data_IF_994077851752
#
_entry.id   IF_994077851752
#
_cell.length_a   1.000
_cell.length_b   1.000
_cell.length_c   1.000
_cell.angle_alpha   90.00
_cell.angle_beta   90.00
_cell.angle_gamma   90.00
#
_symmetry.space_group_name_H-M   'P 1'
#
loop_
_entity.id
_entity.type
_entity.pdbx_description
1 polymer ?
#
# COMPACT_ATOMS: atom_id res chain seq x y z
N UNK A 1 14.45 11.30 -40.62
CA UNK A 1 14.91 11.33 -39.03
C UNK A 1 14.29 11.20 -38.34
N UNK A 2 13.52 9.82 -37.49
CA UNK A 2 12.48 9.83 -36.24
C UNK A 2 13.07 10.23 -35.58
N UNK A 3 12.61 11.70 -34.84
CA UNK A 3 13.35 12.15 -33.92
C UNK A 3 12.54 11.07 -32.43
N UNK A 4 13.53 10.59 -31.40
CA UNK A 4 13.28 9.76 -30.47
C UNK A 4 12.84 11.18 -29.17
N UNK A 5 11.72 10.81 -28.77
CA UNK A 5 11.70 11.77 -27.79
C UNK A 5 12.13 11.29 -27.05
N UNK A 6 13.24 12.07 -26.41
CA UNK A 6 14.23 11.33 -24.75
C UNK A 6 12.78 11.58 -23.83
N UNK A 7 12.24 10.92 -23.19
CA UNK A 7 11.71 11.21 -22.47
C UNK A 7 12.62 11.80 -21.04
N UNK A 8 12.27 13.00 -21.04
CA UNK A 8 13.10 13.38 -19.59
C UNK A 8 12.56 12.45 -18.25
N UNK A 9 13.65 11.42 -18.19
CA UNK A 9 13.56 10.64 -16.86
C UNK A 9 13.92 11.85 -15.52
N UNK A 10 13.33 12.24 -15.33
CA UNK A 10 13.57 13.89 -14.48
C UNK A 10 13.86 12.80 -13.08
N UNK A 11 14.70 13.18 -12.63
CA UNK A 11 14.78 12.99 -11.36
C UNK A 11 14.27 13.04 -9.97
N UNK A 12 13.42 11.93 -9.27
CA UNK A 12 13.11 12.02 -8.74
C UNK A 12 13.24 10.65 -7.63
N UNK A 13 13.54 11.19 -6.35
CA UNK A 13 14.13 10.29 -5.20
C UNK A 13 13.17 9.31 -5.17
N UNK A 14 13.56 8.39 -5.15
CA UNK A 14 12.72 6.71 -5.14
C UNK A 14 11.64 6.54 -5.87
N UNK A 15 11.49 7.29 -7.20
CA UNK A 15 11.02 6.58 -8.53
C UNK A 15 11.74 6.27 -9.08
N UNK A 16 11.95 4.22 -8.83
CA UNK A 16 12.76 3.48 -9.49
C UNK A 16 12.09 3.06 -11.19
N UNK A 17 10.84 2.87 -11.09
CA UNK A 17 10.74 2.85 -12.33
C UNK A 17 10.55 3.80 -13.73
N UNK A 18 10.71 5.41 -13.04
CA UNK A 18 10.94 6.20 -13.80
C UNK A 18 9.04 6.61 -14.74
N UNK A 19 8.46 6.59 -13.99
CA UNK A 19 6.97 6.83 -14.20
C UNK A 19 6.57 8.83 -13.87
N UNK A 20 7.63 9.08 -12.89
CA UNK A 20 7.31 10.33 -12.48
C UNK A 20 6.14 10.28 -11.21
N UNK A 21 6.31 8.84 -10.64
CA UNK A 21 5.61 8.91 -9.50
C UNK A 21 6.11 8.19 -8.51
N UNK A 22 6.37 8.29 -6.92
CA UNK A 22 7.40 7.38 -5.97
C UNK A 22 5.81 7.07 -5.21
N UNK A 23 5.63 5.28 -5.55
CA UNK A 23 4.72 4.32 -5.08
C UNK A 23 5.65 3.26 -4.47
N UNK A 24 4.43 2.23 -4.07
CA UNK A 24 4.92 1.08 -3.47
C UNK A 24 5.26 0.17 -5.08
N UNK A 25 5.17 0.37 -6.21
CA UNK A 25 5.99 -0.70 -7.27
C UNK A 25 7.25 -0.20 -7.49
N UNK A 26 7.54 1.07 -6.89
CA UNK A 26 9.21 1.34 -6.54
C UNK A 26 10.22 0.74 -5.54
N UNK A 27 9.53 0.52 -4.66
CA UNK A 27 9.98 -0.36 -3.34
C UNK A 27 9.87 -1.86 -3.94
N UNK A 28 8.68 -2.87 -4.34
CA UNK A 28 8.95 -3.90 -5.10
C UNK A 28 9.95 -3.91 -6.32
N UNK A 29 10.08 -2.83 -7.59
CA UNK A 29 11.15 -2.88 -8.02
C UNK A 29 12.17 -2.97 -7.72
N UNK A 30 12.73 -2.38 -6.15
CA UNK A 30 14.31 -2.19 -5.53
C UNK A 30 13.99 -3.88 -5.37
N UNK A 31 13.14 -4.46 -4.12
CA UNK A 31 13.30 -5.98 -3.73
C UNK A 31 13.59 -6.51 -4.78
N UNK A 32 12.84 -6.67 -5.95
CA UNK A 32 12.96 -7.94 -7.26
C UNK A 32 14.38 -7.73 -7.56
N UNK A 33 14.77 -6.29 -7.57
CA UNK A 33 16.08 -6.07 -8.04
C UNK A 33 17.17 -7.08 -7.03
N UNK A 34 17.51 -6.89 -5.82
CA UNK A 34 17.91 -7.23 -4.40
C UNK A 34 17.86 -8.80 -4.60
N UNK A 35 16.32 -9.56 -4.98
CA UNK A 35 16.08 -11.04 -4.77
C UNK A 35 16.68 -11.01 -6.46
N UNK A 36 17.41 -10.39 -7.07
CA UNK A 36 18.07 -11.09 -8.63
C UNK A 36 16.43 -11.42 -9.48
N UNK A 37 15.70 -11.17 -9.18
CA UNK A 37 14.23 -11.16 -9.94
C UNK A 37 14.21 -10.38 -10.82
N UNK A 38 14.64 -9.04 -10.93
CA UNK A 38 14.79 -8.13 -11.96
C UNK A 38 16.33 -7.63 -11.65
N UNK A 39 16.21 -6.98 -13.17
CA UNK A 39 17.34 -6.43 -13.41
C UNK A 39 17.63 -5.19 -13.50
N UNK A 40 19.02 -4.29 -13.49
CA UNK A 40 19.49 -3.63 -13.06
C UNK A 40 19.17 -2.55 -14.17
N UNK A 41 19.14 -2.34 -15.50
CA UNK A 41 19.08 -2.25 -16.35
C UNK A 41 17.04 -1.59 -16.88
N UNK A 42 16.83 -2.23 -16.18
CA UNK A 42 15.22 -2.24 -15.95
C UNK A 42 14.80 -0.97 -15.27
N UNK A 43 15.97 -0.40 -14.48
CA UNK A 43 15.11 0.50 -13.57
C UNK A 43 15.78 1.56 -13.65
N UNK A 44 15.37 2.76 -13.04
CA UNK A 44 16.28 4.16 -12.54
C UNK A 44 17.43 3.68 -11.41
N UNK A 45 18.61 3.07 -11.72
CA UNK A 45 19.45 3.03 -10.58
C UNK A 45 19.63 4.10 -9.13
N UNK A 46 19.74 5.45 -10.38
CA UNK A 46 20.07 6.56 -9.35
C UNK A 46 19.14 6.98 -8.85
N UNK A 47 17.93 7.24 -8.90
CA UNK A 47 16.24 7.00 -8.03
C UNK A 47 16.40 6.02 -7.17
N UNK A 48 16.72 5.04 -7.67
CA UNK A 48 16.61 3.61 -6.28
C UNK A 48 17.64 3.73 -5.58
N UNK A 49 18.75 3.92 -5.72
CA UNK A 49 19.99 4.18 -4.72
C UNK A 49 19.53 5.52 -3.75
N UNK A 50 18.81 6.61 -4.21
CA UNK A 50 18.60 8.12 -3.34
C UNK A 50 17.45 7.91 -2.43
N UNK A 51 16.88 6.99 -1.88
CA UNK A 51 15.90 7.34 -0.65
C UNK A 51 16.41 7.21 0.32
N UNK A 52 17.45 6.28 0.47
CA UNK A 52 18.84 6.47 1.39
C UNK A 52 20.22 6.59 1.62
N UNK A 53 20.80 7.83 1.95
CA UNK A 53 22.20 8.16 1.64
C UNK A 53 23.00 7.37 2.74
N UNK A 54 23.86 6.27 2.18
CA UNK A 54 24.54 5.78 2.60
C UNK A 54 25.74 5.99 3.03
N UNK A 55 26.20 7.01 2.72
CA UNK A 55 27.21 7.98 3.33
C UNK A 55 28.53 8.69 1.78
N UNK A 56 29.49 8.70 2.60
CA UNK A 56 30.33 9.01 1.45
C UNK A 56 30.99 8.60 0.15
N UNK A 57 30.69 7.24 0.29
CA UNK A 57 31.20 6.22 -0.74
C UNK A 57 30.34 5.70 -1.72
N UNK A 58 29.05 6.81 -1.76
CA UNK A 58 28.21 6.86 -2.91
C UNK A 58 26.53 5.82 -2.41
N UNK A 59 25.72 6.01 -3.25
CA UNK A 59 24.46 5.88 -2.17
C UNK A 59 24.32 4.12 -3.04
N UNK A 60 23.64 2.86 -2.16
CA UNK A 60 23.67 1.89 -2.78
C UNK A 60 22.46 1.31 -2.80
N UNK A 61 21.92 0.57 -3.33
CA UNK A 61 20.49 -0.08 -4.00
C UNK A 61 20.48 -1.11 -3.29
N UNK A 62 19.74 -0.72 -1.81
CA UNK A 62 19.38 -1.81 -0.77
C UNK A 62 18.11 -1.69 -0.45
N UNK A 63 17.63 -3.17 0.73
CA UNK A 63 16.23 -3.10 0.96
C UNK A 63 16.13 -1.97 1.94
N UNK A 64 16.79 -1.34 2.20
CA UNK A 64 16.52 -0.23 3.03
C UNK A 64 15.80 1.22 2.56
N UNK A 65 16.09 0.97 1.01
CA UNK A 65 16.05 1.76 0.27
C UNK A 65 14.11 1.39 -0.15
N UNK A 66 14.13 0.35 -0.38
CA UNK A 66 12.33 -0.25 -0.62
C UNK A 66 11.80 -0.03 0.99
N UNK A 67 12.60 -0.28 1.91
CA UNK A 67 11.69 0.04 2.94
C UNK A 67 11.49 1.86 3.33
N UNK A 68 12.19 2.34 2.86
CA UNK A 68 12.34 3.94 2.91
C UNK A 68 10.79 4.34 1.96
N UNK A 69 10.83 4.11 1.04
CA UNK A 69 9.61 4.09 -0.07
C UNK A 69 8.72 3.67 0.50
N UNK A 70 8.46 2.29 0.94
CA UNK A 70 7.10 1.94 1.61
C UNK A 70 6.89 2.75 2.73
N UNK A 71 8.08 3.09 3.92
CA UNK A 71 7.57 3.86 4.46
C UNK A 71 6.71 5.52 4.12
N UNK A 72 7.75 6.07 3.45
CA UNK A 72 7.15 7.50 2.75
C UNK A 72 5.44 7.34 2.45
N UNK A 73 5.38 5.95 1.87
CA UNK A 73 3.92 5.91 0.97
C UNK A 73 2.82 5.78 2.23
N UNK A 74 3.49 5.28 3.52
CA UNK A 74 2.49 4.78 4.46
C UNK A 74 2.93 6.25 5.56
N UNK A 75 3.22 7.61 4.50
CA UNK A 75 3.66 8.79 5.59
C UNK A 75 4.20 8.80 7.19
N UNK A 76 5.33 7.42 6.69
CA UNK A 76 6.14 7.49 7.87
C UNK A 76 7.30 8.60 7.90
N UNK A 77 7.06 8.94 6.59
CA UNK A 77 8.72 10.09 6.46
C UNK A 77 7.97 10.76 5.43
N UNK A 78 8.55 11.91 5.09
CA UNK A 78 8.24 13.03 4.59
C UNK A 78 8.99 13.01 2.73
N UNK A 79 9.09 14.24 1.90
CA UNK A 79 9.43 13.73 0.95
C UNK A 79 10.85 13.89 0.82
N UNK A 80 11.59 14.65 1.50
CA UNK A 80 13.05 13.99 1.63
C UNK A 80 13.32 12.69 2.46
N UNK A 81 12.55 11.73 2.85
CA UNK A 81 12.24 10.73 3.83
C UNK A 81 13.07 10.48 5.40
N UNK A 82 12.74 11.75 5.40
CA UNK A 82 13.24 11.94 7.02
C UNK A 82 11.81 11.36 7.79
N UNK A 83 12.04 10.32 9.29
CA UNK A 83 11.08 10.27 9.20
C UNK A 83 10.05 11.26 10.44
N UNK A 84 8.61 11.04 10.06
CA UNK A 84 7.47 12.25 10.47
C UNK A 84 7.17 11.52 11.28
N UNK A 85 7.08 13.39 12.41
CA UNK A 85 5.80 13.11 13.04
C UNK A 85 4.87 13.77 12.82
N UNK A 86 3.48 13.30 12.66
CA UNK A 86 2.12 13.85 12.24
C UNK A 86 2.44 14.96 11.66
N UNK A 87 2.24 14.57 9.95
CA UNK A 87 1.27 15.58 9.35
C UNK A 87 0.45 15.11 7.97
N UNK A 88 -0.70 15.18 7.90
CA UNK A 88 -1.58 14.43 6.58
C UNK A 88 -1.10 15.83 5.54
N UNK A 89 -1.34 14.91 3.97
CA UNK A 89 -1.36 15.99 2.92
C UNK A 89 -1.91 14.64 1.73
N UNK A 90 -2.97 14.55 1.11
CA UNK A 90 -3.37 13.76 0.23
C UNK A 90 -3.59 14.15 -1.03
N UNK A 91 -2.99 13.24 -1.98
CA UNK A 91 -3.61 13.75 -3.49
C UNK A 91 -4.11 12.43 -3.85
N UNK A 92 -5.18 13.13 -4.68
CA UNK A 92 -6.04 11.64 -5.15
C UNK A 92 -5.49 11.34 -6.51
N UNK A 93 -5.63 9.91 -7.04
CA UNK A 93 -5.30 9.97 -8.60
C UNK A 93 -6.25 9.62 -9.72
N UNK A 94 -6.33 9.86 -10.76
CA UNK A 94 -7.57 10.18 -11.64
C UNK A 94 -7.49 8.52 -11.91
N UNK A 95 -8.82 8.87 -12.78
CA UNK A 95 -9.38 7.23 -13.08
C UNK A 95 -9.22 6.92 -14.27
N UNK A 96 -9.05 5.58 -14.85
CA UNK A 96 -9.24 4.38 -15.62
C UNK A 96 -9.10 3.13 -16.63
N UNK A 97 -10.51 2.75 -16.73
CA UNK A 97 -10.73 1.71 -17.29
C UNK A 97 -10.95 0.43 -16.93
N UNK A 98 -11.99 -0.03 -16.97
CA UNK A 98 -12.53 -1.59 -17.08
C UNK A 98 -12.33 -3.12 -17.47
N UNK A 99 -11.79 -4.18 -17.48
CA UNK A 99 -11.55 -4.83 -17.89
C UNK A 99 -11.91 -6.43 -16.62
N UNK A 100 -12.39 -6.42 -16.37
CA UNK A 100 -12.69 -8.18 -14.94
C UNK A 100 -11.91 -7.43 -14.05
N UNK A 101 -12.12 -6.34 -13.40
CA UNK A 101 -11.60 -5.52 -12.62
C UNK A 101 -11.61 -6.53 -10.93
N UNK A 102 -10.44 -6.85 -11.26
CA UNK A 102 -9.65 -7.24 -9.41
C UNK A 102 -10.70 -6.26 -8.69
N UNK A 103 -11.25 -6.71 -7.88
CA UNK A 103 -11.88 -6.55 -6.57
C UNK A 103 -11.09 -6.13 -4.75
N UNK A 104 -10.81 -5.29 -4.46
CA UNK A 104 -10.11 -4.96 -3.15
C UNK A 104 -11.24 -4.79 -2.30
N UNK A 105 -12.13 -5.88 -1.20
CA UNK A 105 -12.92 -5.74 -0.14
C UNK A 105 -12.34 -5.78 1.68
N UNK A 106 -13.34 -4.37 1.73
CA UNK A 106 -13.11 -4.73 3.46
C UNK A 106 -13.85 -5.07 3.73
N UNK A 107 -14.11 -6.25 4.91
CA UNK A 107 -15.14 -6.65 5.80
C UNK A 107 -16.18 -5.54 6.41
N UNK A 108 -17.17 -6.56 7.18
CA UNK A 108 -17.93 -6.06 7.80
C UNK A 108 -17.86 -6.68 9.26
N UNK A 109 -18.36 -6.01 10.06
CA UNK A 109 -18.61 -6.00 11.62
C UNK A 109 -19.67 -5.71 12.46
N UNK A 110 -20.09 -6.64 13.17
CA UNK A 110 -21.06 -5.96 14.25
C UNK A 110 -20.11 -6.32 15.95
N UNK A 111 -20.30 -5.60 16.60
CA UNK A 111 -19.63 -5.64 17.69
C UNK A 111 -20.21 -5.00 19.04
N UNK A 112 -20.28 -5.53 20.02
CA UNK A 112 -21.07 -5.51 21.47
C UNK A 112 -20.20 -4.28 21.96
N UNK A 113 -20.82 -3.39 23.14
CA UNK A 113 -19.96 -1.94 23.39
C UNK A 113 -19.07 -2.95 23.80
N UNK A 114 -17.76 -1.71 23.74
CA UNK A 114 -16.29 -2.12 23.94
C UNK A 114 -16.00 -3.46 23.45
N UNK A 115 -16.64 -4.16 22.54
CA UNK A 115 -15.97 -5.52 21.76
C UNK A 115 -14.43 -5.24 20.60
N UNK A 116 -14.16 -6.53 20.67
CA UNK A 116 -13.19 -5.97 19.72
C UNK A 116 -12.75 -6.59 18.48
N UNK A 117 -12.45 -6.71 17.73
CA UNK A 117 -12.34 -8.12 16.44
C UNK A 117 -11.37 -7.52 15.74
N UNK A 118 -11.03 -8.45 14.39
CA UNK A 118 -10.21 -8.21 13.38
C UNK A 118 -11.26 -8.34 12.08
N UNK A 119 -10.71 -7.27 11.30
CA UNK A 119 -11.90 -7.20 10.16
C UNK A 119 -10.93 -7.41 8.87
N UNK A 120 -11.36 -8.06 7.94
CA UNK A 120 -10.80 -9.21 7.15
C UNK A 120 -10.44 -7.85 5.88
N UNK A 121 -8.81 -7.54 5.33
CA UNK A 121 -9.41 -6.63 4.16
C UNK A 121 -8.44 -7.70 3.04
N UNK A 122 -9.62 -8.46 1.89
CA UNK A 122 -9.45 -9.32 0.49
C UNK A 122 -8.57 -8.51 -0.41
N UNK A 123 -8.07 -9.49 -1.76
CA UNK A 123 -8.26 -8.59 -2.94
C UNK A 123 -8.89 -10.30 -3.77
N UNK A 124 -9.77 -9.72 -4.44
CA UNK A 124 -10.67 -11.03 -5.07
C UNK A 124 -10.69 -11.08 -6.72
N UNK A 125 -10.79 -11.68 -7.29
CA UNK A 125 -11.04 -12.01 -8.67
C UNK A 125 -9.76 -11.88 -9.44
N UNK A 126 -8.64 -12.28 -9.04
CA UNK A 126 -7.20 -11.47 -9.47
C UNK A 126 -7.21 -12.62 -10.42
N UNK A 127 -7.28 -11.83 -11.93
CA UNK A 127 -7.20 -12.52 -13.29
C UNK A 127 -6.26 -11.79 -13.88
N UNK A 128 -5.13 -11.38 -13.47
CA UNK A 128 -3.56 -11.31 -13.74
C UNK A 128 -3.12 -12.28 -13.69
N UNK A 129 -2.22 -12.75 -14.61
CA UNK A 129 -1.51 -14.36 -14.76
C UNK A 129 -0.25 -13.84 -13.62
N UNK A 130 0.61 -12.88 -13.21
CA UNK A 130 1.71 -12.94 -12.70
C UNK A 130 1.41 -12.51 -11.34
N UNK A 131 0.00 -12.48 -11.34
CA UNK A 131 -0.85 -12.21 -9.87
C UNK A 131 -0.43 -11.31 -8.76
N UNK A 132 -1.01 -10.95 -7.85
CA UNK A 132 -0.90 -9.79 -6.73
C UNK A 132 0.43 -9.43 -6.18
N UNK A 133 1.38 -8.63 -6.30
CA UNK A 133 2.78 -8.23 -5.74
C UNK A 133 2.85 -7.00 -5.00
N UNK A 134 1.80 -6.05 -5.00
CA UNK A 134 1.83 -4.72 -4.23
C UNK A 134 0.55 -4.05 -3.74
N UNK A 135 0.42 -3.91 -2.52
CA UNK A 135 -0.77 -2.88 -2.63
C UNK A 135 -0.71 -2.16 -1.74
N UNK A 136 -1.22 -0.84 -1.77
CA UNK A 136 -1.14 0.55 -0.38
C UNK A 136 -2.63 0.92 -0.65
N UNK A 137 -3.50 1.10 0.68
CA UNK A 137 -4.52 1.20 1.20
C UNK A 137 -4.75 2.05 2.18
N UNK A 138 -5.67 3.02 1.56
CA UNK A 138 -5.97 4.04 2.79
C UNK A 138 -7.33 3.72 3.48
N UNK A 139 -7.74 3.52 4.61
CA UNK A 139 -9.29 3.21 5.45
C UNK A 139 -9.46 4.52 6.10
N UNK A 140 -10.74 5.54 5.51
CA UNK A 140 -10.93 6.13 6.68
C UNK A 140 -12.44 5.76 7.55
N UNK A 141 -12.67 6.07 8.34
CA UNK A 141 -13.67 5.67 9.70
C UNK A 141 -14.37 6.85 10.29
N UNK A 142 -15.39 6.80 10.89
CA UNK A 142 -15.58 7.54 12.25
C UNK A 142 -14.81 7.25 13.26
N UNK A 143 -13.82 7.83 13.87
CA UNK A 143 -12.68 8.10 15.17
C UNK A 143 -13.89 7.67 16.55
N UNK A 144 -14.92 8.21 16.22
CA UNK A 144 -15.61 8.29 17.24
C UNK A 144 -16.32 6.86 18.17
N UNK A 145 -16.31 5.98 16.69
CA UNK A 145 -17.46 5.15 16.84
C UNK A 145 -16.66 4.15 17.28
N UNK A 146 -15.46 3.52 16.63
CA UNK A 146 -14.47 2.69 16.38
C UNK A 146 -12.69 3.38 16.99
N UNK A 147 -11.69 2.33 17.11
CA UNK A 147 -10.47 3.44 17.48
C UNK A 147 -10.08 1.69 17.00
N UNK A 148 -9.03 2.09 16.10
CA UNK A 148 -8.20 1.18 15.54
C UNK A 148 -6.82 0.92 16.25
N UNK A 149 -6.77 -0.39 16.70
CA UNK A 149 -5.79 -1.17 17.48
C UNK A 149 -4.54 -1.16 16.77
N UNK A 150 -4.56 -1.43 15.46
CA UNK A 150 -3.44 -1.97 14.91
C UNK A 150 -3.91 -2.70 12.86
N UNK A 151 -3.12 -3.23 12.52
CA UNK A 151 -3.31 -3.89 11.31
C UNK A 151 -2.48 -5.37 11.50
N UNK A 152 -2.94 -5.89 11.54
CA UNK A 152 -2.09 -7.48 11.23
C UNK A 152 -1.92 -8.27 10.15
N UNK A 153 -1.19 -9.18 9.98
CA UNK A 153 -0.96 -9.70 8.85
C UNK A 153 -2.28 -10.89 8.20
N UNK A 154 -1.77 -10.91 6.51
CA UNK A 154 -3.12 -11.15 5.91
C UNK A 154 -2.68 -12.85 5.61
N UNK A 155 -2.79 -13.69 4.82
CA UNK A 155 -2.61 -14.98 4.39
C UNK A 155 -1.27 -14.83 3.65
N UNK A 156 -0.55 -16.35 3.58
CA UNK A 156 0.40 -16.55 2.64
C UNK A 156 0.31 -15.89 1.01
N UNK A 157 1.54 -15.13 0.82
CA UNK A 157 2.60 -14.57 1.15
C UNK A 157 2.92 -13.63 1.78
N UNK A 158 1.54 -12.78 1.69
CA UNK A 158 1.62 -11.53 2.83
C UNK A 158 1.23 -12.03 4.48
N UNK A 159 1.81 -12.98 4.80
CA UNK A 159 2.05 -13.01 6.40
C UNK A 159 2.99 -12.90 7.25
N UNK A 160 3.68 -11.84 6.64
CA UNK A 160 4.61 -10.41 7.43
C UNK A 160 3.41 -9.43 7.94
N UNK A 161 3.68 -8.62 8.83
CA UNK A 161 3.45 -7.32 9.10
C UNK A 161 2.95 -6.37 8.27
N UNK A 162 2.14 -5.87 7.67
CA UNK A 162 1.81 -4.62 6.71
C UNK A 162 2.62 -3.35 7.03
N UNK A 163 3.25 -2.73 6.26
CA UNK A 163 3.81 -1.07 6.98
C UNK A 163 2.13 -0.25 6.98
N UNK A 164 1.90 0.18 8.37
CA UNK A 164 0.91 1.17 8.78
C UNK A 164 1.14 2.16 9.46
N UNK A 165 0.47 3.23 9.03
CA UNK A 165 -0.10 4.71 9.95
C UNK A 165 -1.30 4.51 10.29
N UNK A 166 -1.55 4.69 11.98
CA UNK A 166 -2.60 5.09 12.34
C UNK A 166 -3.17 6.29 13.13
N UNK A 167 -3.92 7.37 12.51
CA UNK A 167 -4.71 7.87 12.76
C UNK A 167 -5.98 8.36 13.66
N UNK A 168 -6.40 7.56 14.83
CA UNK A 168 -7.30 7.51 15.66
C UNK A 168 -7.87 8.74 15.75
N UNK A 169 -7.39 9.93 15.63
CA UNK A 169 -7.51 11.02 16.11
C UNK A 169 -8.69 12.26 14.47
N UNK A 170 -8.18 11.47 13.24
CA UNK A 170 -8.57 11.81 12.05
C UNK A 170 -9.28 10.54 11.48
N UNK A 171 -9.23 9.89 12.61
CA UNK A 171 -10.11 8.07 11.57
C UNK A 171 -9.69 8.26 10.26
N UNK A 172 -8.14 7.53 10.04
CA UNK A 172 -7.19 7.00 8.63
C UNK A 172 -6.56 6.44 9.49
N UNK A 173 -6.40 5.32 8.31
CA UNK A 173 -5.63 4.39 8.51
C UNK A 173 -4.86 3.80 6.88
N UNK A 174 -3.37 4.18 7.05
CA UNK A 174 -3.01 3.72 5.66
C UNK A 174 -1.95 2.16 5.85
N UNK A 175 -1.73 1.88 5.01
CA UNK A 175 -1.16 0.17 5.30
C UNK A 175 -0.79 0.23 3.57
N UNK A 176 0.39 -0.53 3.94
CA UNK A 176 0.71 -1.28 2.24
C UNK A 176 2.11 -2.28 2.58
N UNK A 177 2.29 -3.18 1.86
CA UNK A 177 3.09 -4.25 1.75
C UNK A 177 2.97 -4.65 0.48
N UNK A 178 4.07 -5.59 0.61
CA UNK A 178 5.06 -6.24 -1.00
C UNK A 178 5.42 -7.41 -0.71
N UNK A 179 4.85 -8.25 -1.99
CA UNK A 179 5.79 -9.53 -2.61
C UNK A 179 6.70 -9.63 -3.24
N UNK A 180 8.39 -9.84 -3.25
CA UNK A 180 9.65 -9.41 -3.86
C UNK A 180 9.79 -10.87 -4.89
N UNK A 181 8.65 -12.01 -5.19
CA UNK A 181 8.77 -12.70 -5.64
C UNK A 181 8.24 -12.32 -7.27
N UNK A 182 8.85 -13.06 -8.19
CA UNK A 182 8.16 -13.55 -9.76
C UNK A 182 6.77 -13.40 -10.14
N UNK A 183 6.20 -14.27 -9.07
CA UNK A 183 4.50 -14.25 -9.33
C UNK A 183 4.13 -14.20 -8.22
N UNK A 184 3.11 -13.73 -7.87
CA UNK A 184 1.87 -13.15 -6.74
C UNK A 184 0.92 -14.31 -6.78
N UNK A 185 0.08 -14.39 -5.82
CA UNK A 185 -1.12 -14.97 -5.57
C UNK A 185 -2.29 -14.49 -6.60
N UNK A 186 -3.02 -15.72 -7.58
CA UNK A 186 -3.25 -15.43 -8.58
C UNK A 186 -4.64 -15.82 -8.55
N UNK A 187 -4.87 -16.16 -6.92
CA UNK A 187 -6.74 -16.28 -6.73
C UNK A 187 -6.96 -15.41 -5.54
N UNK A 188 -8.57 -15.45 -4.55
CA UNK A 188 -8.66 -14.51 -3.59
C UNK A 188 -7.64 -14.80 -2.46
N UNK A 189 -7.18 -13.74 -1.75
CA UNK A 189 -5.96 -13.62 -0.93
C UNK A 189 -6.52 -13.00 -0.05
N UNK A 190 -6.80 -12.84 1.55
CA UNK A 190 -7.13 -12.23 2.72
C UNK A 190 -5.30 -11.17 2.66
N UNK A 191 -4.90 -10.09 2.55
CA UNK A 191 -3.72 -9.75 2.18
C UNK A 191 -3.45 -8.99 4.11
N UNK A 192 -4.49 -8.47 4.74
CA UNK A 192 -4.51 -7.82 6.16
C UNK A 192 -5.73 -7.59 6.59
N UNK A 193 -5.73 -7.71 8.10
CA UNK A 193 -6.38 -7.60 8.86
C UNK A 193 -6.86 -6.38 9.46
N UNK A 194 -7.84 -5.64 9.64
CA UNK A 194 -7.70 -4.46 10.48
C UNK A 194 -8.61 -4.77 12.20
N UNK A 195 -7.99 -4.56 13.00
CA UNK A 195 -7.43 -4.90 14.28
C UNK A 195 -8.44 -3.70 15.35
N UNK A 196 -9.78 -3.80 15.35
CA UNK A 196 -10.56 -2.11 15.64
C UNK A 196 -11.52 -2.96 17.36
N UNK A 197 -11.59 -1.77 18.20
CA UNK A 197 -12.29 -1.82 19.17
C UNK A 197 -13.52 -0.72 19.47
N UNK A 198 -14.33 -1.24 19.49
CA UNK A 198 -16.02 -0.20 19.83
C UNK A 198 -15.93 0.65 21.19
N UNK A 199 -15.83 1.73 20.89
CA UNK A 199 -16.24 2.95 21.92
C UNK A 199 -16.99 4.22 21.79
N UNK A 200 -17.92 3.94 20.50
CA UNK A 200 -19.48 4.45 20.57
C UNK A 200 -20.45 4.25 21.13
N UNK A 201 -21.94 4.34 20.95
CA UNK A 201 -22.72 4.08 21.68
C UNK A 201 -23.30 3.03 21.11
N UNK A 202 -24.07 1.57 21.72
CA UNK A 202 -25.34 1.02 20.93
C UNK A 202 -26.00 1.75 19.71
N UNK A 203 -25.48 1.44 18.56
CA UNK A 203 -26.27 1.22 17.61
C UNK A 203 -25.61 2.56 16.40
N UNK A 204 -24.37 2.94 17.16
CA UNK A 204 -23.60 3.43 16.27
C UNK A 204 -23.14 2.87 15.10
N UNK A 205 -22.76 3.69 14.00
CA UNK A 205 -21.99 2.82 12.83
C UNK A 205 -21.05 3.86 12.23
N UNK A 206 -20.26 3.15 11.76
CA UNK A 206 -19.27 3.68 10.49
C UNK A 206 -19.23 3.13 9.22
N UNK A 207 -19.20 3.58 8.38
CA UNK A 207 -18.82 2.61 7.14
C UNK A 207 -16.90 2.67 7.54
N UNK A 208 -16.38 1.79 6.51
CA UNK A 208 -15.05 1.31 6.59
C UNK A 208 -14.67 1.47 5.14
N UNK A 209 -14.66 2.99 4.47
CA UNK A 209 -14.36 3.02 3.35
C UNK A 209 -13.02 3.09 3.04
N UNK A 210 -12.66 2.17 2.02
CA UNK A 210 -11.74 1.65 1.60
C UNK A 210 -11.19 2.20 0.11
N UNK A 211 -9.64 3.20 -0.37
CA UNK A 211 -9.47 3.63 -1.06
C UNK A 211 -8.06 2.90 -1.83
N UNK A 212 -8.27 2.20 -2.62
CA UNK A 212 -6.83 1.77 -3.35
C UNK A 212 -6.13 2.88 -3.85
N UNK A 213 -5.17 3.29 -3.45
CA UNK A 213 -3.99 3.99 -3.97
C UNK A 213 -3.13 3.68 -4.96
N UNK A 214 -3.32 2.37 -4.74
CA UNK A 214 -1.92 1.61 -5.72
C UNK A 214 -2.10 0.12 -5.70
N UNK A 215 -2.47 -0.98 -6.51
CA UNK A 215 -2.49 -2.05 -6.87
C UNK A 215 -1.47 -2.12 -8.06
N UNK A 216 -0.54 -3.12 -7.63
CA UNK A 216 0.17 -3.93 -8.91
C UNK A 216 0.12 -5.29 -9.18
N UNK A 217 1.10 -6.29 -10.13
CA UNK A 217 1.17 -7.10 -10.43
C UNK A 217 2.58 -7.45 -9.69
N UNK A 218 2.81 -9.16 -9.94
CA UNK A 218 4.36 -8.95 -9.43
C UNK A 218 5.24 -8.62 -10.18
N UNK A 219 4.94 -8.16 -11.43
CA UNK A 219 5.77 -7.62 -12.20
C UNK A 219 6.13 -5.71 -11.91
N UNK A 220 5.11 -5.43 -11.30
CA UNK A 220 5.43 -4.10 -10.48
C UNK A 220 4.40 -3.49 -11.62
N UNK A 221 3.08 -3.52 -12.67
CA UNK A 221 2.76 -3.31 -13.92
C UNK A 221 1.02 -2.94 -13.04
N UNK A 222 0.78 -1.56 -13.41
CA UNK A 222 -0.37 -1.83 -12.32
C UNK A 222 -1.66 -2.09 -12.71
N UNK A 223 -2.43 -2.74 -11.46
CA UNK A 223 -3.44 -3.43 -11.50
C UNK A 223 -4.87 -3.11 -11.37
N UNK A 224 -5.30 -2.28 -12.68
CA UNK A 224 -6.98 -2.15 -12.49
C UNK A 224 -7.86 -2.82 -11.33
N UNK A 225 -8.25 -1.90 -10.73
CA UNK A 225 -9.20 -2.66 -9.28
C UNK A 225 -10.47 -1.50 -8.99
N UNK A 226 -11.43 -2.76 -8.57
CA UNK A 226 -13.14 -1.52 -7.75
C UNK A 226 -12.56 -2.04 -6.36
N UNK A 227 -13.01 -1.02 -5.09
CA UNK A 227 -12.89 -0.94 -4.32
C UNK A 227 -14.61 -1.71 -3.95
N UNK A 228 -14.60 -2.51 -2.64
CA UNK A 228 -15.68 -2.55 -1.73
C UNK A 228 -15.39 -2.06 -0.32
N UNK A 229 -16.08 -0.90 0.01
CA UNK A 229 -16.60 -0.80 1.50
C UNK A 229 -17.03 -1.97 2.42
N UNK A 230 -16.60 -1.90 3.93
CA UNK A 230 -17.40 -2.17 4.93
C UNK A 230 -17.68 -1.47 5.75
N UNK A 231 -18.51 -2.17 6.90
CA UNK A 231 -18.77 -1.13 7.82
C UNK A 231 -18.82 -1.58 9.41
N UNK A 232 -18.50 -1.39 10.32
CA UNK A 232 -18.69 -1.52 11.78
C UNK A 232 -19.85 -1.25 12.40
N UNK A 233 -20.94 -1.73 13.22
CA UNK A 233 -22.00 -1.49 13.87
C UNK A 233 -22.46 -1.72 15.27
N UNK A 234 -22.37 -1.22 15.95
CA UNK A 234 -22.02 -1.18 17.88
C UNK A 234 -23.37 -2.05 17.72
N UNK A 235 -23.39 -3.19 18.37
CA UNK A 235 -24.96 -3.90 18.59
C UNK A 235 -25.24 -3.39 20.31
N UNK A 236 -26.66 -3.68 20.63
CA UNK A 236 -27.01 -3.68 22.33
C UNK A 236 -25.98 -4.15 23.40
#
# INVERSE_FOLDING_TARGET
>A
MRSTTLANVEYQRGDTSGDGTVSIVDALCIAQYLAKSRQLDTMNAVNAASPRHDGASGDKITITDALYIAQYKALLRDDCFNLQGDKAGGGSPPAGQLDSDTIVEIGSAFLPPNGSTQIPISVRDIADPDGLGAYDFKVALDPTIIRVDGVQAGQDPFSDPAAYTIDNTNGVVLLNDFYSADQGPTTDITVAYLAVTAIGNPWDATDLDITITTLSDALGDDMPAVDIDGFVCITQ
#
